data_IF_510561103250
#
_entry.id   IF_510561103250
#
_cell.length_a   1.000
_cell.length_b   1.000
_cell.length_c   1.000
_cell.angle_alpha   90.00
_cell.angle_beta   90.00
_cell.angle_gamma   90.00
#
_symmetry.space_group_name_H-M   'P 1'
#
loop_
_entity.id
_entity.type
_entity.pdbx_description
1 polymer ?
#
# COMPACT_ATOMS: atom_id res chain seq x y z
N UNK A 1 -0.23 17.80 23.83
CA UNK A 1 0.06 17.36 22.78
C UNK A 1 -0.91 16.63 22.13
N UNK A 2 -1.52 17.58 20.81
CA UNK A 2 -1.83 17.58 19.56
C UNK A 2 -2.39 15.71 19.06
N UNK A 3 -3.26 15.41 19.06
CA UNK A 3 -3.62 13.88 18.46
C UNK A 3 -2.99 14.13 16.58
N UNK A 4 -2.58 12.71 16.33
CA UNK A 4 -2.56 12.47 15.13
C UNK A 4 -3.63 12.91 14.18
N UNK A 5 -4.99 12.62 14.61
CA UNK A 5 -6.06 12.82 14.29
C UNK A 5 -6.60 14.58 13.57
N UNK A 6 -6.13 15.03 14.81
CA UNK A 6 -6.28 16.67 14.88
C UNK A 6 -5.14 17.30 13.79
N UNK A 7 -3.85 16.75 14.05
CA UNK A 7 -2.87 17.24 12.81
C UNK A 7 -3.41 16.72 11.42
N UNK A 8 -3.89 15.82 11.17
CA UNK A 8 -4.56 15.44 10.11
C UNK A 8 -5.54 16.32 9.70
N UNK A 9 -6.53 16.53 10.56
CA UNK A 9 -7.83 17.33 10.21
C UNK A 9 -6.76 18.79 9.77
N UNK A 10 -6.23 19.76 10.50
CA UNK A 10 -5.07 20.62 9.85
C UNK A 10 -4.80 20.27 8.79
N UNK A 11 -4.00 19.47 8.66
CA UNK A 11 -3.15 19.51 7.40
C UNK A 11 -4.13 19.61 6.09
N UNK A 12 -5.06 18.29 6.21
CA UNK A 12 -6.37 18.87 4.57
C UNK A 12 -6.49 20.08 4.53
N UNK A 13 -7.20 20.84 5.79
CA UNK A 13 -7.83 22.20 5.86
C UNK A 13 -6.37 23.23 5.23
N UNK A 14 -4.86 23.24 5.95
CA UNK A 14 -4.29 24.06 5.27
C UNK A 14 -3.95 23.76 3.60
N UNK A 15 -4.17 22.09 3.16
CA UNK A 15 -4.27 21.63 2.02
C UNK A 15 -5.14 22.11 0.83
N UNK A 16 -6.35 22.04 1.54
CA UNK A 16 -7.48 23.08 0.57
C UNK A 16 -6.98 24.88 0.75
N UNK A 17 -6.16 25.27 1.28
CA UNK A 17 -6.19 26.61 1.47
C UNK A 17 -5.33 26.79 0.31
N UNK A 18 -4.36 26.02 1.06
CA UNK A 18 -3.28 25.83 -0.60
C UNK A 18 -3.30 25.83 -1.88
N UNK A 19 -4.31 24.78 -2.29
CA UNK A 19 -4.58 24.30 -3.53
C UNK A 19 -5.50 25.31 -4.54
N UNK A 20 -6.46 26.07 -3.57
CA UNK A 20 -7.60 26.90 -4.13
C UNK A 20 -8.24 28.38 -3.37
N UNK A 21 -6.73 28.55 -2.89
CA UNK A 21 -7.07 30.22 -2.10
C UNK A 21 -5.90 30.76 -2.29
N UNK A 22 -4.62 30.62 -2.12
CA UNK A 22 -3.28 30.90 -2.11
C UNK A 22 -2.69 31.10 -3.58
N UNK A 23 -3.23 32.68 -4.22
CA UNK A 23 -2.34 32.30 -5.18
C UNK A 23 -0.73 33.09 -4.83
N UNK A 24 0.09 32.36 -6.36
CA UNK A 24 1.27 32.09 -5.63
C UNK A 24 2.11 33.35 -7.25
N UNK A 25 3.18 33.78 -6.31
CA UNK A 25 3.57 35.05 -7.28
C UNK A 25 5.02 34.60 -7.95
N UNK A 26 5.05 33.18 -7.45
CA UNK A 26 6.39 32.58 -8.27
C UNK A 26 6.59 32.46 -9.98
N UNK A 27 7.94 32.85 -10.65
CA UNK A 27 7.67 31.96 -11.97
C UNK A 27 6.91 30.80 -12.44
N UNK A 28 6.10 31.14 -13.49
CA UNK A 28 5.24 29.90 -14.26
C UNK A 28 3.71 29.82 -13.46
N UNK A 29 4.07 30.50 -12.33
CA UNK A 29 2.28 30.02 -12.04
C UNK A 29 1.68 31.01 -11.93
N UNK A 30 1.70 32.36 -12.66
CA UNK A 30 1.20 33.80 -12.82
C UNK A 30 0.03 34.04 -12.20
N UNK A 31 0.31 33.88 -11.23
CA UNK A 31 -0.85 34.85 -9.64
C UNK A 31 -1.96 33.48 -9.86
N UNK A 32 -1.89 32.63 -10.21
CA UNK A 32 -3.06 31.39 -10.79
C UNK A 32 -2.79 30.75 -8.90
N UNK A 33 -3.75 29.77 -8.03
CA UNK A 33 -3.87 28.82 -7.81
C UNK A 33 -3.11 27.61 -8.18
N UNK A 34 -2.51 26.44 -7.25
CA UNK A 34 -2.25 25.51 -7.46
C UNK A 34 -2.57 24.39 -8.13
N UNK A 35 -3.74 24.85 -7.96
CA UNK A 35 -5.21 23.92 -8.57
C UNK A 35 -5.63 24.34 -10.05
N UNK A 36 -5.20 25.70 -10.02
CA UNK A 36 -5.48 26.16 -11.64
C UNK A 36 -4.59 25.96 -12.59
N UNK A 37 -3.09 25.92 -12.11
CA UNK A 37 -2.29 25.94 -12.66
C UNK A 37 -1.77 23.88 -13.35
N UNK A 38 -1.98 23.82 -12.16
CA UNK A 38 -2.04 21.58 -11.92
C UNK A 38 -2.98 21.38 -12.79
N UNK A 39 -2.83 20.47 -14.09
CA UNK A 39 -3.76 19.94 -14.32
C UNK A 39 -3.79 18.24 -13.76
N UNK A 40 -5.30 17.59 -13.77
CA UNK A 40 -4.98 16.48 -13.78
C UNK A 40 -4.55 15.43 -14.61
N UNK A 41 -3.36 14.66 -13.91
CA UNK A 41 -3.34 13.90 -14.99
C UNK A 41 -3.58 12.45 -15.28
N UNK A 42 -3.79 12.18 -16.93
CA UNK A 42 -4.74 12.00 -17.73
C UNK A 42 -4.75 10.25 -17.46
N UNK A 43 -3.30 10.13 -17.48
CA UNK A 43 -3.43 8.72 -17.67
C UNK A 43 -2.78 7.75 -15.89
N UNK A 44 -4.22 8.17 -15.00
CA UNK A 44 -3.75 7.34 -13.74
C UNK A 44 -3.40 6.24 -14.30
N UNK A 45 -2.18 5.52 -13.17
CA UNK A 45 -2.34 3.63 -13.11
C UNK A 45 -3.56 3.33 -12.33
N UNK A 46 -3.90 2.51 -12.50
CA UNK A 46 -4.96 1.36 -12.19
C UNK A 46 -4.82 1.36 -10.86
N UNK A 47 -5.97 1.32 -9.85
CA UNK A 47 -5.83 0.85 -8.66
C UNK A 47 -5.20 -0.66 -8.18
N UNK A 48 -5.67 -1.68 -9.37
CA UNK A 48 -4.38 -2.94 -9.03
C UNK A 48 -3.05 -2.37 -9.23
N UNK A 49 -2.31 -1.35 -10.23
CA UNK A 49 -1.34 -1.21 -10.38
C UNK A 49 -0.28 -0.43 -9.49
N UNK A 50 -1.26 0.27 -8.86
CA UNK A 50 -0.89 0.94 -7.33
C UNK A 50 -0.65 0.16 -6.47
N UNK A 51 -1.80 -1.10 -5.88
CA UNK A 51 -1.33 -2.07 -5.19
C UNK A 51 -0.43 -2.65 -5.55
N UNK A 52 0.08 -3.32 -6.51
CA UNK A 52 1.14 -4.16 -6.49
C UNK A 52 2.47 -3.50 -6.50
N UNK A 53 2.60 -2.10 -6.71
CA UNK A 53 3.77 -1.26 -6.06
C UNK A 53 3.78 -1.65 -4.97
N UNK A 54 2.73 -1.23 -3.76
CA UNK A 54 3.21 -1.43 -2.56
C UNK A 54 3.13 -2.41 -2.42
N UNK A 55 3.59 -3.55 -2.74
CA UNK A 55 3.69 -5.18 -2.59
C UNK A 55 4.91 -5.63 -1.36
N UNK A 56 4.70 -5.85 0.15
CA UNK A 56 5.72 -6.18 0.76
C UNK A 56 6.20 -7.59 0.29
N UNK A 57 7.34 -8.16 -0.82
CA UNK A 57 7.42 -9.52 -0.78
C UNK A 57 8.27 -10.19 0.45
N UNK A 58 8.20 -11.42 0.74
CA UNK A 58 8.66 -12.15 1.12
C UNK A 58 9.54 -13.66 1.26
N UNK A 59 10.53 -14.40 1.87
CA UNK A 59 9.98 -15.28 1.45
C UNK A 59 10.50 -16.40 2.90
N UNK A 60 9.44 -16.83 2.81
CA UNK A 60 8.91 -18.13 4.56
C UNK A 60 9.28 -19.74 3.70
N UNK A 61 9.81 -20.00 4.65
CA UNK A 61 9.82 -21.85 5.08
C UNK A 61 8.41 -22.20 5.29
N UNK A 62 7.70 -23.78 4.80
CA UNK A 62 6.74 -23.74 5.71
C UNK A 62 7.08 -25.17 6.49
N UNK A 63 6.67 -25.09 7.69
CA UNK A 63 7.27 -25.53 8.86
C UNK A 63 6.17 -27.01 8.38
N UNK A 64 6.78 -28.29 9.68
CA UNK A 64 6.21 -29.56 9.31
C UNK A 64 4.46 -29.52 9.74
N UNK A 65 3.78 -28.29 10.15
CA UNK A 65 2.85 -28.28 10.51
C UNK A 65 1.79 -27.54 8.93
N UNK A 66 2.49 -27.66 8.22
CA UNK A 66 1.94 -27.00 7.07
C UNK A 66 1.80 -25.29 6.69
N UNK A 67 2.40 -25.11 8.06
CA UNK A 67 1.66 -23.29 8.23
C UNK A 67 3.28 -21.79 7.88
N UNK A 68 3.44 -21.12 7.79
CA UNK A 68 4.74 -20.26 8.13
C UNK A 68 4.38 -19.03 9.12
N UNK A 69 5.64 -18.57 9.94
CA UNK A 69 5.33 -17.75 10.56
C UNK A 69 5.26 -15.95 10.04
N UNK A 70 4.63 -15.07 10.43
CA UNK A 70 4.83 -13.80 9.87
C UNK A 70 3.93 -12.78 10.81
N UNK A 71 5.03 -11.93 11.05
CA UNK A 71 4.61 -11.01 11.79
C UNK A 71 3.94 -11.25 13.53
N UNK A 72 4.31 -12.46 14.10
CA UNK A 72 3.46 -13.26 15.32
C UNK A 72 2.72 -14.58 14.84
N UNK A 73 2.00 -14.06 13.89
CA UNK A 73 1.07 -14.95 13.40
C UNK A 73 1.60 -16.41 13.00
N UNK A 74 0.65 -17.30 12.83
CA UNK A 74 0.92 -18.98 12.06
C UNK A 74 0.05 -18.71 11.00
N UNK A 75 0.44 -18.77 9.96
CA UNK A 75 -0.47 -19.33 8.72
C UNK A 75 -0.97 -20.21 7.93
N UNK A 76 -1.86 -20.42 7.72
CA UNK A 76 -1.95 -22.04 7.20
C UNK A 76 -1.69 -21.90 5.38
N UNK A 77 -0.80 -22.65 4.71
CA UNK A 77 -0.51 -22.70 3.72
C UNK A 77 -0.83 -24.56 3.08
N UNK A 78 -0.86 -24.78 1.39
CA UNK A 78 -1.15 -26.23 1.69
C UNK A 78 -0.52 -27.15 1.98
N UNK A 79 -0.64 -28.29 2.31
CA UNK A 79 0.33 -29.59 3.06
C UNK A 79 1.50 -30.07 2.09
N UNK A 80 0.77 -29.53 0.49
CA UNK A 80 1.84 -29.73 -0.85
C UNK A 80 3.11 -29.48 -0.39
N UNK A 81 3.39 -27.95 -0.02
CA UNK A 81 4.57 -27.31 0.05
C UNK A 81 5.54 -27.34 1.52
N UNK A 82 4.94 -28.24 2.72
CA UNK A 82 5.55 -28.54 3.27
C UNK A 82 7.34 -28.76 3.33
N UNK A 83 8.31 -27.65 4.24
CA UNK A 83 9.54 -28.09 4.15
C UNK A 83 10.26 -27.05 2.68
N UNK A 84 9.05 -26.76 1.73
CA UNK A 84 9.38 -25.62 0.54
C UNK A 84 9.84 -24.07 1.51
N UNK A 85 10.42 -23.07 0.57
CA UNK A 85 10.21 -22.24 0.61
C UNK A 85 9.77 -21.37 -0.36
N UNK A 86 8.40 -20.73 -0.06
CA UNK A 86 7.25 -20.14 -1.07
C UNK A 86 7.01 -18.30 -0.57
N UNK A 87 7.04 -17.90 -2.19
CA UNK A 87 6.59 -16.09 -1.97
C UNK A 87 5.85 -15.95 -1.18
N UNK A 88 5.64 -14.73 0.19
CA UNK A 88 4.48 -14.48 0.63
C UNK A 88 4.37 -12.97 0.18
N UNK A 89 3.60 -12.27 -0.25
CA UNK A 89 3.22 -10.90 -0.91
C UNK A 89 2.02 -10.31 -0.05
N UNK A 90 2.20 -9.64 0.16
CA UNK A 90 1.50 -8.64 1.70
C UNK A 90 0.95 -7.40 1.00
N UNK A 91 -0.05 -7.09 0.69
CA UNK A 91 -0.68 -6.46 -0.04
C UNK A 91 -2.17 -5.69 0.66
N UNK A 92 -1.80 -4.78 1.94
CA UNK A 92 -2.61 -3.81 2.86
C UNK A 92 -3.02 -4.89 3.68
N UNK A 93 -4.11 -5.19 3.61
CA UNK A 93 -4.81 -6.13 4.57
C UNK A 93 -4.35 -7.55 3.86
N UNK A 94 -4.27 -7.85 2.71
CA UNK A 94 -4.32 -9.09 2.43
C UNK A 94 -3.21 -9.71 2.29
N UNK A 95 -2.92 -11.10 2.28
CA UNK A 95 -1.52 -12.20 1.94
C UNK A 95 -1.85 -13.02 0.77
N UNK A 96 -0.63 -12.96 0.31
CA UNK A 96 -1.25 -14.17 -1.34
C UNK A 96 0.16 -15.04 -1.31
N UNK A 97 -0.15 -16.12 -1.37
CA UNK A 97 1.06 -17.18 -1.16
C UNK A 97 1.68 -17.78 -2.44
N UNK A 98 2.69 -17.82 -3.02
CA UNK A 98 3.02 -18.32 -4.42
C UNK A 98 4.01 -19.30 -4.12
N UNK A 99 3.92 -20.19 -5.38
CA UNK A 99 5.33 -20.96 -5.71
C UNK A 99 5.11 -21.34 -6.96
N UNK A 100 6.22 -21.71 -7.36
CA UNK A 100 6.49 -21.98 -8.78
C UNK A 100 6.10 -20.62 -9.79
N UNK A 101 5.53 -19.74 -9.45
CA UNK A 101 4.67 -18.42 -10.43
C UNK A 101 3.50 -18.61 -10.06
N UNK A 102 2.76 -19.56 -9.22
CA UNK A 102 1.31 -19.33 -9.02
C UNK A 102 1.12 -19.17 -7.46
N UNK A 103 -0.29 -18.85 -7.51
CA UNK A 103 -0.87 -18.53 -6.60
C UNK A 103 -1.78 -19.77 -6.07
N UNK A 104 -0.86 -20.24 -4.54
CA UNK A 104 -1.34 -21.55 -3.97
C UNK A 104 -2.40 -20.97 -2.82
N UNK A 105 -2.43 -19.93 -2.41
CA UNK A 105 -3.36 -19.65 -1.29
C UNK A 105 -3.10 -18.29 -1.51
N UNK A 106 -4.93 -17.69 -0.74
CA UNK A 106 -4.81 -16.39 -0.17
C UNK A 106 -5.45 -16.15 0.88
N UNK A 107 -5.51 -14.95 1.66
CA UNK A 107 -6.26 -14.86 3.04
C UNK A 107 -5.95 -13.39 3.40
N UNK A 108 -6.57 -13.16 4.62
CA UNK A 108 -6.31 -12.09 5.40
C UNK A 108 -5.00 -11.86 6.02
N UNK A 109 -4.71 -10.42 6.20
CA UNK A 109 -3.41 -10.59 7.34
C UNK A 109 -3.88 -10.30 8.78
N UNK A 110 -3.74 -10.73 9.21
CA UNK A 110 -3.92 -10.99 11.12
C UNK A 110 -3.10 -9.42 11.31
N UNK A 111 -3.01 -8.51 11.91
CA UNK A 111 -2.80 -7.74 12.97
C UNK A 111 -3.20 -7.88 14.80
#
# INVERSE_FOLDING_TARGET
>A
MESIDELNRRFVRWQRWFNYQFHSNVPGMAQRTPGEAYHPFRRRRSPRELRTMLVIEDRRKVMRDSRISLYEHRYRVPPGYIGCRIWVKIIGDKIIFEAMNRVIWKQRLRL
#
